data_IF_239588124700
#
_entry.id   IF_239588124700
#
_cell.length_a   1.000
_cell.length_b   1.000
_cell.length_c   1.000
_cell.angle_alpha   90.00
_cell.angle_beta   90.00
_cell.angle_gamma   90.00
#
_symmetry.space_group_name_H-M   'P 1'
#
loop_
_entity.id
_entity.type
_entity.pdbx_description
1 polymer ?
#
# COMPACT_ATOMS: atom_id res chain seq x y z
N UNK A 1 5.07 33.45 2.10
CA UNK A 1 4.91 32.15 2.79
C UNK A 1 4.17 31.06 3.17
N UNK A 2 3.49 30.87 1.58
CA UNK A 2 1.87 30.31 1.64
C UNK A 2 2.35 29.23 0.47
N UNK A 3 3.44 28.91 -0.17
CA UNK A 3 3.73 28.11 -1.22
C UNK A 3 4.70 27.10 -0.64
N UNK A 4 4.96 27.46 0.60
CA UNK A 4 5.70 26.33 1.90
C UNK A 4 4.41 25.49 2.62
N UNK A 5 3.67 25.96 3.09
CA UNK A 5 2.33 25.35 3.09
C UNK A 5 1.63 24.70 2.23
N UNK A 6 1.20 24.66 1.17
CA UNK A 6 1.19 24.15 -0.28
C UNK A 6 1.62 23.15 -0.41
N UNK A 7 2.95 23.13 -0.61
CA UNK A 7 3.95 22.07 -0.99
C UNK A 7 3.96 20.49 0.20
N UNK A 8 3.59 20.96 1.34
CA UNK A 8 3.69 20.46 2.49
C UNK A 8 2.50 19.52 2.57
N UNK A 9 1.46 19.99 2.24
CA UNK A 9 -0.37 19.55 2.01
C UNK A 9 -0.17 18.37 0.46
N UNK A 10 1.16 18.45 -0.37
CA UNK A 10 1.13 17.96 -1.37
C UNK A 10 2.04 16.78 -1.46
N UNK A 11 2.70 16.62 -0.56
CA UNK A 11 3.57 15.20 0.09
C UNK A 11 2.62 14.46 0.84
N UNK A 12 1.75 15.44 1.92
CA UNK A 12 1.26 14.61 3.17
C UNK A 12 0.05 13.27 2.68
N UNK A 13 -0.26 13.13 1.31
CA UNK A 13 -0.77 11.85 1.22
C UNK A 13 -0.65 11.11 0.51
N UNK A 14 0.55 11.12 0.12
CA UNK A 14 1.43 10.19 -1.18
C UNK A 14 1.43 8.46 -0.33
N UNK A 15 1.45 8.44 0.94
CA UNK A 15 1.78 7.15 1.55
C UNK A 15 0.08 6.24 2.32
N UNK A 16 -1.05 6.98 2.30
CA UNK A 16 -2.51 6.69 2.79
C UNK A 16 -2.59 5.78 1.82
N UNK A 17 -1.78 5.97 0.18
CA UNK A 17 -3.11 5.15 -0.93
C UNK A 17 -2.29 3.59 -0.62
N UNK A 18 -0.96 3.39 -0.72
CA UNK A 18 -0.51 1.99 -0.24
C UNK A 18 -0.45 1.97 0.53
N UNK A 19 -0.53 2.40 2.14
CA UNK A 19 -0.93 1.95 3.17
C UNK A 19 -2.44 1.00 3.05
N UNK A 20 -3.32 1.53 2.54
CA UNK A 20 -4.49 1.21 2.35
C UNK A 20 -4.92 0.01 1.94
N UNK A 21 -4.20 0.04 0.95
CA UNK A 21 -4.51 -1.25 -0.14
C UNK A 21 -3.71 -2.28 0.60
N UNK A 22 -2.49 -1.83 1.57
CA UNK A 22 -1.95 -3.02 2.28
C UNK A 22 -2.55 -3.64 3.69
N UNK A 23 -3.53 -2.72 4.08
CA UNK A 23 -4.33 -3.22 5.04
C UNK A 23 -5.71 -4.03 4.17
N UNK A 24 -6.14 -3.17 3.20
CA UNK A 24 -7.26 -4.13 2.39
C UNK A 24 -6.70 -5.62 2.15
N UNK A 25 -5.46 -5.47 1.52
CA UNK A 25 -4.80 -6.82 1.00
C UNK A 25 -5.03 -7.56 2.56
N UNK A 26 -4.38 -7.21 3.63
CA UNK A 26 -4.29 -8.11 5.19
C UNK A 26 -5.88 -8.44 5.76
N UNK A 27 -7.02 -7.76 5.23
CA UNK A 27 -8.09 -8.14 5.58
C UNK A 27 -8.52 -8.82 4.98
N UNK A 28 -8.45 -9.06 3.62
CA UNK A 28 -9.07 -9.93 2.35
C UNK A 28 -8.68 -11.25 2.59
N UNK A 29 -7.00 -11.22 3.05
CA UNK A 29 -6.12 -12.86 3.59
C UNK A 29 -7.06 -13.35 4.72
N UNK A 30 -7.25 -12.09 5.51
CA UNK A 30 -7.71 -13.19 6.32
C UNK A 30 -9.51 -13.32 6.37
N UNK A 31 -9.47 -12.98 5.27
CA UNK A 31 -11.04 -13.55 5.57
C UNK A 31 -11.12 -14.80 3.95
N UNK A 32 -10.02 -15.28 4.00
CA UNK A 32 -9.32 -16.33 3.35
C UNK A 32 -10.10 -15.59 1.97
N UNK A 33 -9.86 -14.51 1.75
CA UNK A 33 -10.22 -14.15 -0.41
C UNK A 33 -8.92 -13.61 -0.80
N UNK A 34 -8.63 -15.28 -0.98
CA UNK A 34 -7.21 -14.89 -1.48
C UNK A 34 -7.01 -13.72 -2.74
N UNK A 35 -7.92 -14.47 -4.07
CA UNK A 35 -8.09 -13.44 -5.13
C UNK A 35 -7.76 -12.20 -4.79
N UNK A 36 -9.04 -11.62 -4.18
CA UNK A 36 -9.08 -10.31 -3.39
C UNK A 36 -7.53 -9.92 -2.98
N UNK A 37 -7.22 -10.50 -2.36
CA UNK A 37 -5.47 -10.06 -1.26
C UNK A 37 -4.83 -9.91 -2.28
N UNK A 38 -4.58 -10.88 -3.26
CA UNK A 38 -3.90 -10.87 -4.16
C UNK A 38 -3.84 -9.31 -4.92
N UNK A 39 -5.09 -9.10 -5.39
CA UNK A 39 -5.50 -7.62 -6.56
C UNK A 39 -4.69 -6.52 -5.47
N UNK A 40 -5.48 -6.75 -4.05
CA UNK A 40 -4.90 -5.46 -3.50
C UNK A 40 -3.05 -5.51 -2.94
N UNK A 41 -2.58 -6.11 -2.41
CA UNK A 41 -1.06 -6.59 -2.96
C UNK A 41 -0.50 -5.96 -3.89
N UNK A 42 -1.18 -6.24 -5.06
CA UNK A 42 -0.28 -6.08 -6.27
C UNK A 42 -0.47 -4.46 -6.60
N UNK A 43 -2.00 -3.60 -5.94
CA UNK A 43 -2.22 -2.33 -6.39
C UNK A 43 -1.20 -1.93 -5.58
N UNK A 44 -0.49 -2.26 -4.18
CA UNK A 44 -0.04 -1.73 -3.17
C UNK A 44 1.16 -1.59 -3.73
N UNK A 45 2.11 -2.75 -4.75
CA UNK A 45 3.01 -2.74 -4.80
C UNK A 45 3.18 -1.59 -6.26
N UNK A 46 2.53 -1.62 -7.13
CA UNK A 46 2.23 -0.74 -8.37
C UNK A 46 2.13 0.82 -7.75
N UNK A 47 1.52 1.38 -6.75
CA UNK A 47 2.32 2.23 -6.44
C UNK A 47 3.92 2.54 -6.08
N UNK A 48 4.31 3.98 -6.24
CA UNK A 48 5.82 4.68 -6.12
C UNK A 48 5.39 5.61 -5.78
N UNK A 49 7.08 6.44 -5.18
CA UNK A 49 7.38 7.54 -4.50
C UNK A 49 6.36 8.22 -3.53
N UNK A 50 6.55 7.38 -2.76
CA UNK A 50 5.86 7.27 -1.43
C UNK A 50 6.46 7.23 0.00
N UNK A 51 6.31 8.13 0.90
CA UNK A 51 7.53 7.92 2.02
C UNK A 51 6.88 6.10 2.52
N UNK A 52 8.26 5.67 3.09
CA UNK A 52 8.23 3.99 3.55
C UNK A 52 7.76 3.17 2.67
N UNK A 53 8.15 3.32 1.46
CA UNK A 53 7.83 2.58 0.23
C UNK A 53 8.20 1.22 0.62
N UNK A 54 9.93 1.00 0.30
CA UNK A 54 10.71 -0.07 0.84
C UNK A 54 9.72 -1.01 1.68
N UNK A 55 9.12 -0.33 3.32
CA UNK A 55 8.65 -1.43 4.14
C UNK A 55 7.42 -1.49 4.36
N UNK A 56 6.35 -1.06 2.81
CA UNK A 56 5.33 -1.06 2.81
C UNK A 56 5.16 -2.24 1.49
N UNK A 57 6.10 -2.08 0.63
CA UNK A 57 6.12 -3.04 -0.32
C UNK A 57 6.29 -4.70 -0.22
N UNK A 58 7.38 -4.17 0.83
CA UNK A 58 7.91 -6.07 1.44
C UNK A 58 6.84 -6.51 1.94
N UNK A 59 6.04 -5.91 3.42
CA UNK A 59 4.79 -6.30 3.76
C UNK A 59 3.72 -6.78 2.69
N UNK A 60 3.58 -6.16 1.89
CA UNK A 60 2.57 -6.55 0.28
C UNK A 60 3.16 -7.85 -0.31
N UNK A 61 4.49 -7.78 -0.68
CA UNK A 61 5.36 -8.96 -1.24
C UNK A 61 5.26 -10.26 -0.34
N UNK A 62 5.46 -9.87 0.92
CA UNK A 62 4.88 -11.09 1.94
C UNK A 62 3.61 -11.69 1.98
N UNK A 63 2.86 -10.52 1.91
CA UNK A 63 1.31 -11.06 1.85
C UNK A 63 1.20 -11.94 0.61
N UNK A 64 1.74 -11.61 -0.62
CA UNK A 64 1.63 -11.99 -1.77
C UNK A 64 2.18 -13.49 -1.93
N UNK A 65 3.33 -13.75 -1.45
CA UNK A 65 3.89 -14.78 -1.23
C UNK A 65 2.39 -15.79 -0.43
N UNK A 66 2.20 -15.59 0.42
CA UNK A 66 0.79 -16.06 1.29
C UNK A 66 -0.13 -16.70 0.68
N UNK A 67 -0.78 -15.71 -0.04
CA UNK A 67 -2.07 -16.08 -0.92
C UNK A 67 -1.46 -16.48 -2.08
N UNK A 68 -0.70 -16.55 -2.62
CA UNK A 68 -0.36 -17.34 -3.64
C UNK A 68 0.50 -18.97 -3.89
N UNK A 69 0.76 -19.16 -2.71
CA UNK A 69 1.37 -20.13 -2.40
C UNK A 69 -0.48 -20.91 -2.29
#
# INVERSE_FOLDING_TARGET
>A
NYQYAYDLGKESTTYYGPMSALQIGLIYEKQNESVKAKIYFEKCLSLSNFDYERGIHQKAKAGLNRVSN
#
